data_IF_407706800314
#
_entry.id   IF_407706800314
#
_cell.length_a   1.000
_cell.length_b   1.000
_cell.length_c   1.000
_cell.angle_alpha   90.00
_cell.angle_beta   90.00
_cell.angle_gamma   90.00
#
_symmetry.space_group_name_H-M   'P 1'
#
loop_
_entity.id
_entity.type
_entity.pdbx_description
1 polymer ?
#
# COMPACT_ATOMS: atom_id res chain seq x y z
N UNK A 1 10.97 -4.71 12.27
CA UNK A 1 9.87 -4.26 13.45
C UNK A 1 8.80 -5.63 13.49
N UNK A 2 8.11 -5.86 12.49
CA UNK A 2 7.38 -6.94 11.94
C UNK A 2 7.40 -8.13 12.17
N UNK A 3 9.00 -8.81 11.88
CA UNK A 3 8.99 -10.09 12.53
C UNK A 3 9.18 -10.46 14.20
N UNK A 4 9.05 -8.88 14.66
CA UNK A 4 9.08 -9.14 16.08
C UNK A 4 7.60 -9.26 17.00
N UNK A 5 6.90 -8.51 15.82
CA UNK A 5 4.90 -8.57 16.26
C UNK A 5 4.25 -9.62 15.99
N UNK A 6 5.03 -10.26 14.33
CA UNK A 6 4.35 -11.71 13.80
C UNK A 6 5.30 -12.67 13.43
N UNK A 7 6.00 -13.49 13.99
CA UNK A 7 7.00 -14.56 13.61
C UNK A 7 6.50 -15.10 12.72
N UNK A 8 7.22 -15.83 11.66
CA UNK A 8 7.36 -16.29 10.77
C UNK A 8 6.20 -15.56 9.42
N UNK A 9 5.76 -14.78 9.58
CA UNK A 9 5.21 -13.99 8.51
C UNK A 9 6.29 -12.99 7.32
N UNK A 10 5.85 -13.29 6.24
CA UNK A 10 6.80 -12.82 4.95
C UNK A 10 6.33 -11.21 5.13
N UNK A 11 7.08 -10.27 5.32
CA UNK A 11 7.78 -9.07 5.56
C UNK A 11 6.38 -8.17 4.43
N UNK A 12 6.55 -8.82 3.16
CA UNK A 12 6.31 -8.54 1.95
C UNK A 12 4.77 -8.60 1.66
N UNK A 13 4.16 -9.84 2.51
CA UNK A 13 3.11 -9.67 2.84
C UNK A 13 2.18 -8.31 3.43
N UNK A 14 2.71 -7.95 3.81
CA UNK A 14 2.24 -6.88 4.79
C UNK A 14 2.79 -5.23 3.90
N UNK A 15 4.27 -5.22 3.94
CA UNK A 15 4.49 -4.05 2.74
C UNK A 15 4.62 -4.31 1.92
N UNK A 16 3.16 -3.92 0.94
CA UNK A 16 3.37 -4.28 -0.75
C UNK A 16 4.67 -3.27 -1.73
N UNK A 17 4.91 -3.79 -2.08
CA UNK A 17 5.14 -3.28 -4.16
C UNK A 17 4.44 -2.02 -4.21
N UNK A 18 4.78 -0.76 -5.19
CA UNK A 18 4.09 -0.01 -5.94
C UNK A 18 2.72 -1.38 -6.87
N UNK A 19 3.71 -2.06 -7.09
CA UNK A 19 2.73 -2.80 -8.08
C UNK A 19 1.55 -4.06 -7.71
N UNK A 20 2.01 -4.54 -6.40
CA UNK A 20 1.01 -5.37 -5.71
C UNK A 20 0.13 -4.42 -4.63
N UNK A 21 0.46 -3.47 -4.35
CA UNK A 21 -0.45 -2.40 -4.04
C UNK A 21 -1.93 -2.32 -4.14
N UNK A 22 -2.63 -2.17 -5.87
CA UNK A 22 -3.62 -2.53 -6.00
C UNK A 22 -4.35 -3.57 -5.50
N UNK A 23 -3.85 -4.84 -5.78
CA UNK A 23 -4.63 -6.20 -4.59
C UNK A 23 -4.80 -5.91 -3.67
N UNK A 24 -4.04 -5.50 -3.00
CA UNK A 24 -4.02 -5.37 -1.39
C UNK A 24 -5.45 -4.77 -1.08
N UNK A 25 -5.03 -3.40 -1.64
CA UNK A 25 -5.99 -2.72 -1.15
C UNK A 25 -7.40 -2.90 -1.70
N UNK A 26 -7.94 -4.04 -2.93
CA UNK A 26 -8.92 -4.96 -2.95
C UNK A 26 -9.27 -5.44 -2.14
N UNK A 27 -8.64 -6.47 -1.29
CA UNK A 27 -8.77 -7.10 -0.39
C UNK A 27 -9.35 -6.69 1.09
N UNK A 28 -8.51 -5.40 1.18
CA UNK A 28 -9.29 -4.54 2.24
C UNK A 28 -10.10 -3.93 2.18
N UNK A 29 -10.70 -3.51 0.48
CA UNK A 29 -11.68 -3.28 0.25
C UNK A 29 -12.87 -4.37 0.36
N UNK A 30 -12.84 -5.39 -0.17
CA UNK A 30 -13.53 -6.32 -0.09
C UNK A 30 -13.89 -7.05 1.41
N UNK A 31 -13.25 -6.72 2.29
CA UNK A 31 -13.13 -6.94 3.75
C UNK A 31 -14.06 -5.62 4.65
N UNK A 32 -14.30 -4.28 3.98
CA UNK A 32 -15.18 -3.48 4.49
C UNK A 32 -14.22 -2.31 4.63
N UNK A 33 -12.90 -2.34 4.60
CA UNK A 33 -12.13 -1.18 4.44
C UNK A 33 -12.22 -0.08 3.91
N UNK A 34 -12.34 1.43 4.26
CA UNK A 34 -12.99 2.49 3.82
C UNK A 34 -12.13 3.76 3.57
N UNK A 35 -11.23 3.84 4.54
CA UNK A 35 -10.10 4.33 4.34
C UNK A 35 -8.54 3.86 4.17
N UNK A 36 -7.89 4.72 3.55
CA UNK A 36 -6.35 3.88 3.21
C UNK A 36 -5.47 5.28 3.80
N UNK A 37 -4.21 5.09 4.47
CA UNK A 37 -3.36 6.30 4.36
C UNK A 37 -2.01 5.20 4.10
N UNK A 38 -1.59 5.89 2.98
CA UNK A 38 -0.16 5.11 2.06
C UNK A 38 0.88 5.72 2.88
N UNK A 39 1.54 5.29 2.96
CA UNK A 39 2.94 5.89 3.39
C UNK A 39 4.41 5.32 2.67
N UNK A 40 5.24 6.28 1.95
CA UNK A 40 5.97 5.34 1.22
C UNK A 40 7.51 5.38 2.62
N UNK A 41 8.08 3.77 1.79
CA UNK A 41 9.12 3.51 2.88
C UNK A 41 10.88 4.05 2.90
N UNK A 42 10.54 4.25 1.62
CA UNK A 42 11.60 5.48 1.01
C UNK A 42 11.95 6.59 0.08
N UNK A 43 12.57 7.15 0.93
CA UNK A 43 12.57 8.94 0.55
C UNK A 43 13.15 9.42 -0.56
N UNK A 44 13.89 8.96 -1.01
CA UNK A 44 14.45 9.25 -2.07
C UNK A 44 13.78 9.93 -3.68
N UNK A 45 12.63 9.54 -3.54
CA UNK A 45 11.61 10.11 -4.83
C UNK A 45 10.94 11.36 -4.35
N UNK A 46 11.05 12.06 -5.54
CA UNK A 46 10.67 13.39 -5.29
C UNK A 46 8.74 13.25 -5.44
N UNK A 47 8.08 13.85 -3.76
CA UNK A 47 7.29 14.03 -3.18
C UNK A 47 5.82 13.78 -4.40
N UNK A 48 5.89 15.06 -5.66
CA UNK A 48 4.53 15.11 -6.39
C UNK A 48 4.33 14.02 -7.11
N UNK A 49 6.31 13.41 -8.07
CA UNK A 49 5.85 12.50 -8.82
C UNK A 49 5.24 11.21 -7.73
N UNK A 50 5.64 10.62 -7.25
CA UNK A 50 4.78 9.72 -6.48
C UNK A 50 3.64 9.69 -6.13
N UNK A 51 3.53 10.81 -5.83
CA UNK A 51 2.12 10.91 -5.39
C UNK A 51 1.01 10.86 -6.85
N UNK A 52 1.41 11.06 -7.85
CA UNK A 52 0.76 11.14 -9.06
C UNK A 52 0.74 9.81 -9.77
N UNK A 53 1.93 9.41 -9.62
CA UNK A 53 2.07 8.01 -9.96
C UNK A 53 0.96 6.92 -9.44
N UNK A 54 0.64 6.98 -7.99
CA UNK A 54 0.15 6.76 -7.19
C UNK A 54 -1.59 6.65 -7.35
N UNK A 55 -1.79 7.95 -7.81
CA UNK A 55 -3.31 8.60 -7.84
C UNK A 55 -3.71 7.53 -9.13
N UNK A 56 -2.91 7.55 -10.16
CA UNK A 56 -3.01 6.92 -11.79
C UNK A 56 -3.45 5.45 -11.19
N UNK A 57 -2.75 4.53 -10.22
CA UNK A 57 -3.26 3.20 -9.76
C UNK A 57 -4.27 3.08 -9.10
N UNK A 58 -4.91 3.92 -7.97
CA UNK A 58 -5.27 3.67 -6.73
C UNK A 58 -6.43 4.84 -6.92
N UNK A 59 -6.75 5.95 -7.47
CA UNK A 59 -7.80 6.73 -7.86
C UNK A 59 -9.21 5.61 -8.09
N UNK A 60 -9.17 4.74 -8.99
CA UNK A 60 -9.95 3.97 -9.76
C UNK A 60 -10.91 3.41 -8.51
N UNK A 61 -10.35 3.14 -7.10
CA UNK A 61 -10.77 2.35 -6.06
C UNK A 61 -11.45 3.43 -4.94
N UNK A 62 -11.43 4.62 -5.61
CA UNK A 62 -12.40 5.40 -5.01
C UNK A 62 -13.54 5.24 -5.22
N UNK A 63 -14.45 5.22 -4.38
CA UNK A 63 -15.87 5.10 -5.02
C UNK A 63 -17.45 6.41 -3.95
#
# INVERSE_FOLDING_TARGET
>A
MIERRRPGLDPRSIIPTRDALPSLLKEFIDAGASKFVIIPLVGDADPDSELSALAESLLPFET
#
